data_IF_516408422240
#
_entry.id   IF_516408422240
#
_cell.length_a   1.000
_cell.length_b   1.000
_cell.length_c   1.000
_cell.angle_alpha   90.00
_cell.angle_beta   90.00
_cell.angle_gamma   90.00
#
_symmetry.space_group_name_H-M   'P 1'
#
loop_
_entity.id
_entity.type
_entity.pdbx_description
1 polymer ?
#
# COMPACT_ATOMS: atom_id res chain seq x y z
N UNK A 1 -32.99 -52.41 64.21
CA UNK A 1 -33.24 -52.50 62.90
C UNK A 1 -31.63 -51.70 62.44
N UNK A 2 -30.62 -52.00 62.92
CA UNK A 2 -28.99 -50.84 62.82
C UNK A 2 -28.27 -52.10 62.15
N UNK A 3 -28.05 -53.37 61.60
CA UNK A 3 -27.56 -54.30 60.93
C UNK A 3 -27.76 -53.60 59.31
N UNK A 4 -29.07 -53.12 58.81
CA UNK A 4 -28.88 -53.37 57.44
C UNK A 4 -28.33 -52.37 56.87
N UNK A 5 -28.16 -51.42 57.91
CA UNK A 5 -27.74 -49.88 56.59
C UNK A 5 -26.40 -49.58 56.79
N UNK A 6 -25.71 -50.85 57.45
CA UNK A 6 -24.39 -50.59 57.84
C UNK A 6 -23.29 -51.59 56.48
N UNK A 7 -24.39 -52.21 55.76
CA UNK A 7 -23.82 -53.39 54.62
C UNK A 7 -24.29 -52.58 53.20
N UNK A 8 -25.46 -51.65 53.03
CA UNK A 8 -25.44 -51.02 51.93
C UNK A 8 -24.20 -49.89 51.29
N UNK A 9 -23.71 -49.44 52.66
CA UNK A 9 -23.01 -48.36 52.40
C UNK A 9 -21.62 -49.03 52.13
N UNK A 10 -21.12 -49.82 52.55
CA UNK A 10 -19.76 -50.58 52.59
C UNK A 10 -19.38 -51.11 50.78
N UNK A 11 -20.95 -52.04 50.60
CA UNK A 11 -20.99 -52.56 49.58
C UNK A 11 -20.43 -51.63 48.63
N UNK A 12 -20.98 -50.25 48.41
CA UNK A 12 -20.76 -49.72 47.33
C UNK A 12 -19.64 -49.14 47.09
N UNK A 13 -19.03 -48.45 48.14
CA UNK A 13 -17.89 -47.36 48.27
C UNK A 13 -16.74 -48.56 47.48
N UNK A 14 -16.59 -50.11 48.17
CA UNK A 14 -15.66 -51.04 47.37
C UNK A 14 -15.61 -51.63 45.62
N UNK A 15 -17.22 -50.88 45.25
CA UNK A 15 -17.09 -51.15 43.90
C UNK A 15 -16.39 -49.73 42.82
N UNK A 16 -17.11 -48.88 43.44
CA UNK A 16 -16.70 -47.46 43.36
C UNK A 16 -15.22 -47.46 42.94
N UNK A 17 -14.80 -48.33 44.47
CA UNK A 17 -13.00 -47.63 44.55
C UNK A 17 -12.34 -48.58 43.53
N UNK A 18 -12.34 -50.13 43.35
CA UNK A 18 -12.11 -50.72 42.41
C UNK A 18 -12.39 -50.43 40.98
N UNK A 19 -13.65 -49.55 40.33
CA UNK A 19 -13.77 -49.22 39.12
C UNK A 19 -12.93 -47.82 38.77
N UNK A 20 -12.98 -47.19 39.62
CA UNK A 20 -11.75 -46.09 39.83
C UNK A 20 -10.55 -46.25 39.68
N UNK A 21 -9.94 -47.33 40.15
CA UNK A 21 -8.81 -47.77 40.66
C UNK A 21 -8.47 -48.64 38.73
N UNK A 22 -9.51 -49.10 38.06
CA UNK A 22 -9.03 -49.78 36.78
C UNK A 22 -8.77 -48.40 35.85
N UNK A 23 -9.90 -47.22 35.77
CA UNK A 23 -9.56 -46.33 35.09
C UNK A 23 -8.40 -45.66 35.14
N UNK A 24 -7.94 -45.60 36.46
CA UNK A 24 -6.61 -44.70 36.93
C UNK A 24 -5.39 -45.90 36.27
N UNK A 25 -5.54 -47.08 36.63
CA UNK A 25 -4.62 -47.52 35.89
C UNK A 25 -4.83 -47.72 34.21
N UNK A 26 -5.50 -48.21 33.17
CA UNK A 26 -6.02 -47.38 32.19
C UNK A 26 -5.38 -46.32 31.38
N UNK A 27 -5.55 -45.45 32.21
CA UNK A 27 -5.24 -43.77 31.99
C UNK A 27 -3.78 -43.48 32.14
N UNK A 28 -3.22 -44.60 33.08
CA UNK A 28 -1.67 -44.54 32.80
C UNK A 28 -1.07 -45.60 32.02
N UNK A 29 -1.90 -45.89 30.87
CA UNK A 29 -0.87 -46.90 29.75
C UNK A 29 -1.15 -45.80 28.94
N UNK A 30 -2.44 -45.02 28.63
CA UNK A 30 -2.03 -43.68 27.83
C UNK A 30 -1.24 -43.15 27.73
N UNK A 31 -0.92 -42.33 28.96
CA UNK A 31 -0.05 -41.27 29.47
C UNK A 31 1.72 -42.03 28.75
N UNK A 32 2.25 -43.24 29.12
CA UNK A 32 3.27 -43.97 28.98
C UNK A 32 3.53 -44.27 27.22
N UNK A 33 3.13 -44.01 26.37
CA UNK A 33 2.86 -44.09 24.99
C UNK A 33 3.54 -42.96 24.78
N UNK A 34 5.17 -43.55 24.20
CA UNK A 34 5.94 -42.55 23.27
C UNK A 34 4.95 -41.86 21.64
N UNK A 35 4.13 -42.65 21.55
CA UNK A 35 3.40 -42.50 20.60
C UNK A 35 2.38 -41.41 20.52
N UNK A 36 1.87 -40.86 22.18
CA UNK A 36 1.25 -38.83 21.81
C UNK A 36 2.02 -38.30 21.83
N UNK A 37 3.34 -38.28 21.82
CA UNK A 37 4.73 -37.09 21.90
C UNK A 37 4.74 -37.43 20.36
N UNK A 38 4.55 -38.09 19.56
CA UNK A 38 4.79 -38.13 18.59
C UNK A 38 3.59 -38.07 17.31
N UNK A 39 2.26 -38.15 17.75
CA UNK A 39 1.17 -37.35 17.58
C UNK A 39 0.90 -35.78 17.28
N UNK A 40 1.02 -35.68 18.99
CA UNK A 40 1.38 -34.24 19.64
C UNK A 40 2.20 -32.89 18.16
N UNK A 41 3.37 -33.38 17.67
CA UNK A 41 4.11 -33.11 16.51
C UNK A 41 3.94 -32.95 15.29
N UNK A 42 2.98 -33.85 15.16
CA UNK A 42 2.72 -34.41 14.07
C UNK A 42 1.43 -32.76 13.39
N UNK A 43 0.54 -32.51 14.54
CA UNK A 43 -0.41 -31.59 14.27
C UNK A 43 -0.15 -30.02 14.65
N UNK A 44 1.21 -29.66 15.05
CA UNK A 44 1.98 -28.51 15.35
C UNK A 44 2.44 -27.92 14.20
N UNK A 45 3.03 -29.45 12.87
CA UNK A 45 3.36 -29.46 11.95
C UNK A 45 2.06 -29.21 10.66
N UNK A 46 1.52 -29.52 11.12
CA UNK A 46 0.05 -29.33 10.20
C UNK A 46 -0.77 -28.16 10.17
N UNK A 47 -0.64 -27.40 11.12
CA UNK A 47 -1.23 -25.88 11.41
C UNK A 47 -0.13 -24.91 11.29
N UNK A 48 1.29 -25.23 11.26
CA UNK A 48 2.16 -24.34 10.65
C UNK A 48 2.00 -24.22 9.11
N UNK A 49 1.76 -25.02 8.50
CA UNK A 49 1.79 -24.41 7.02
C UNK A 49 0.42 -24.20 6.29
N UNK A 50 -1.17 -23.76 7.20
CA UNK A 50 -2.08 -23.19 6.91
C UNK A 50 -1.66 -21.82 7.13
N UNK A 51 -1.29 -21.35 7.79
CA UNK A 51 -0.89 -20.15 8.45
C UNK A 51 0.15 -19.22 7.61
N UNK A 52 0.52 -20.05 6.92
CA UNK A 52 1.27 -19.07 5.36
C UNK A 52 1.12 -19.42 3.98
N UNK A 53 -0.44 -20.06 3.78
CA UNK A 53 -0.93 -20.19 2.47
C UNK A 53 -2.46 -19.01 2.90
N UNK A 54 -2.69 -18.62 4.26
CA UNK A 54 -3.65 -18.03 4.53
C UNK A 54 -2.86 -16.24 4.82
N UNK A 55 -1.78 -16.31 5.28
CA UNK A 55 -0.97 -14.87 5.29
C UNK A 55 -0.86 -13.83 3.78
N UNK A 56 -0.92 -14.73 2.95
CA UNK A 56 -1.48 -13.60 1.44
C UNK A 56 -2.85 -13.55 1.83
N UNK A 57 -3.55 -13.00 3.29
CA UNK A 57 -4.37 -11.67 2.69
C UNK A 57 -3.47 -10.51 2.64
N UNK A 58 -4.07 -10.52 0.96
CA UNK A 58 -3.93 -9.11 0.33
C UNK A 58 -4.73 -8.23 1.22
N UNK A 59 -4.05 -7.38 2.04
CA UNK A 59 -4.27 -6.20 2.75
C UNK A 59 -4.78 -5.22 1.37
N UNK A 60 -5.84 -5.26 1.20
CA UNK A 60 -6.54 -4.16 -0.39
C UNK A 60 -6.69 -2.90 0.31
N UNK A 61 -6.02 -2.39 1.76
CA UNK A 61 -5.09 -0.71 1.75
C UNK A 61 -4.40 -0.59 0.83
N UNK A 62 -4.34 -0.11 -0.24
CA UNK A 62 -3.38 0.64 -1.14
C UNK A 62 -2.67 1.19 -0.73
N UNK A 63 -1.32 0.46 -0.07
CA UNK A 63 -0.43 1.62 1.04
C UNK A 63 -0.08 2.38 0.05
N UNK A 64 0.22 3.73 0.58
CA UNK A 64 0.83 5.07 -0.17
C UNK A 64 1.90 4.88 -0.23
N UNK A 65 2.41 4.71 -1.84
CA UNK A 65 3.35 4.14 -2.16
C UNK A 65 4.18 5.40 -2.67
N UNK A 66 5.47 5.62 -2.56
CA UNK A 66 6.29 6.95 -2.86
C UNK A 66 6.69 6.33 -4.84
N UNK A 67 6.44 7.69 -5.45
CA UNK A 67 6.93 7.42 -7.04
C UNK A 67 7.69 8.75 -7.01
N UNK A 68 8.66 8.53 -8.20
CA UNK A 68 9.32 9.77 -8.40
C UNK A 68 8.70 10.60 -9.59
N UNK A 69 8.51 11.88 -9.63
CA UNK A 69 7.89 12.54 -10.09
C UNK A 69 8.51 14.13 -10.96
N UNK A 70 8.29 13.69 -12.26
CA UNK A 70 8.62 15.07 -12.82
C UNK A 70 7.92 15.79 -13.38
N UNK A 71 8.08 17.02 -13.66
CA UNK A 71 7.04 18.36 -14.08
C UNK A 71 8.02 19.32 -15.49
N UNK A 72 7.51 18.80 -16.37
CA UNK A 72 8.20 19.06 -17.64
C UNK A 72 7.22 20.59 -18.33
N UNK A 73 7.90 21.23 -18.35
CA UNK A 73 7.34 22.19 -19.53
C UNK A 73 8.41 22.84 -21.32
N UNK A 74 7.63 22.45 -22.20
CA UNK A 74 8.31 23.18 -23.11
C UNK A 74 7.51 24.01 -24.49
N UNK A 75 8.41 24.84 -25.19
CA UNK A 75 7.70 25.24 -26.22
C UNK A 75 8.44 24.76 -28.00
N UNK A 76 8.08 24.95 -28.92
CA UNK A 76 8.35 24.54 -30.16
C UNK A 76 8.91 26.15 -30.69
N UNK A 77 9.23 26.22 -31.71
CA UNK A 77 9.70 27.35 -32.62
C UNK A 77 10.18 28.29 -32.28
N UNK A 78 10.95 28.38 -31.18
CA UNK A 78 11.53 30.03 -29.82
C UNK A 78 10.44 30.85 -29.42
N UNK A 79 9.52 29.90 -28.96
CA UNK A 79 8.55 30.21 -27.76
C UNK A 79 9.02 30.07 -26.70
N UNK A 80 8.83 31.52 -25.65
CA UNK A 80 9.65 31.79 -24.28
C UNK A 80 8.43 31.59 -23.44
N UNK A 81 8.84 30.60 -22.72
CA UNK A 81 7.66 30.41 -21.63
C UNK A 81 8.06 31.62 -20.37
N UNK A 82 6.96 32.06 -19.55
CA UNK A 82 6.79 33.22 -19.03
C UNK A 82 6.70 33.00 -17.53
N UNK A 83 5.74 31.82 -17.16
CA UNK A 83 5.50 31.30 -15.83
C UNK A 83 5.22 29.63 -16.30
N UNK A 84 5.54 29.23 -14.81
CA UNK A 84 5.53 27.79 -14.40
C UNK A 84 5.32 27.60 -12.89
N UNK A 85 3.89 27.17 -12.97
CA UNK A 85 3.59 26.63 -11.49
C UNK A 85 3.13 25.21 -11.14
N UNK A 86 3.29 24.91 -10.09
CA UNK A 86 3.78 23.26 -9.93
C UNK A 86 2.46 23.36 -8.24
N UNK A 87 2.14 21.85 -8.72
CA UNK A 87 1.24 21.93 -6.55
C UNK A 87 1.42 20.32 -6.82
N UNK A 88 1.90 20.21 -5.20
CA UNK A 88 2.01 18.66 -4.88
C UNK A 88 1.16 18.90 -3.52
N UNK A 89 0.19 18.03 -3.58
CA UNK A 89 -0.75 18.39 -2.84
C UNK A 89 -1.58 19.78 -2.30
N UNK A 90 -1.25 20.48 -1.13
CA UNK A 90 -1.57 21.86 -1.61
C UNK A 90 -0.10 22.57 -1.46
N UNK A 91 1.03 22.10 -1.62
CA UNK A 91 1.99 23.33 -1.58
C UNK A 91 2.49 23.12 -2.76
N UNK A 92 1.92 24.46 -2.91
CA UNK A 92 2.49 25.62 -4.50
C UNK A 92 3.80 26.17 -4.71
N UNK A 93 4.35 26.16 -5.83
CA UNK A 93 5.93 26.64 -6.07
C UNK A 93 5.28 27.70 -7.35
N UNK A 94 5.64 28.50 -7.53
CA UNK A 94 5.62 29.54 -8.79
C UNK A 94 7.00 30.13 -9.15
N UNK A 95 7.22 29.66 -10.54
CA UNK A 95 8.90 29.81 -11.45
C UNK A 95 8.24 31.39 -11.97
N UNK A 96 8.89 32.06 -12.37
CA UNK A 96 8.63 33.37 -13.04
C UNK A 96 9.56 34.28 -13.82
N UNK A 97 9.66 33.55 -15.35
CA UNK A 97 11.00 34.38 -16.29
C UNK A 97 11.09 35.86 -15.88
N UNK A 98 12.56 35.99 -15.89
CA UNK A 98 13.01 37.30 -15.54
C UNK A 98 14.73 37.87 -16.39
N UNK A 99 14.66 39.07 -16.38
CA UNK A 99 15.99 38.69 -16.94
C UNK A 99 17.51 38.28 -16.69
N UNK A 100 17.30 37.71 -14.84
CA UNK A 100 18.47 37.11 -14.84
C UNK A 100 18.61 35.58 -14.86
N UNK A 101 16.74 35.27 -14.93
CA UNK A 101 16.75 33.73 -15.16
C UNK A 101 15.84 33.55 -15.85
N UNK A 102 15.93 33.65 -17.11
CA UNK A 102 15.13 33.56 -17.69
C UNK A 102 14.78 32.00 -18.28
N UNK A 103 13.32 32.02 -18.03
CA UNK A 103 12.73 30.73 -18.94
C UNK A 103 12.50 30.56 -20.08
N UNK A 104 13.76 29.23 -20.71
CA UNK A 104 13.82 29.85 -22.18
C UNK A 104 12.75 28.68 -22.78
N UNK A 105 12.85 28.44 -23.67
CA UNK A 105 11.72 27.53 -24.35
C UNK A 105 11.47 25.78 -23.80
N UNK A 106 12.39 25.59 -22.72
CA UNK A 106 12.18 24.24 -22.06
C UNK A 106 12.34 24.88 -20.50
N UNK A 107 11.69 24.00 -19.78
CA UNK A 107 12.16 23.98 -18.11
C UNK A 107 11.91 22.44 -17.52
N UNK A 108 12.33 22.22 -16.81
CA UNK A 108 11.83 21.04 -15.64
C UNK A 108 11.96 21.25 -14.21
N UNK A 109 11.33 20.34 -13.22
CA UNK A 109 11.73 20.24 -12.22
C UNK A 109 12.48 19.31 -11.57
N UNK A 110 13.42 18.97 -12.33
CA UNK A 110 14.08 17.88 -12.03
C UNK A 110 13.14 16.37 -11.61
N UNK A 111 13.95 15.24 -11.18
CA UNK A 111 12.96 14.32 -10.43
C UNK A 111 13.29 14.42 -9.03
N UNK A 112 11.95 14.29 -8.35
CA UNK A 112 11.81 13.91 -7.16
C UNK A 112 10.50 13.18 -6.20
N UNK A 113 10.82 12.95 -5.06
CA UNK A 113 10.03 12.22 -4.34
C UNK A 113 8.61 12.56 -4.27
N UNK A 114 7.36 12.06 -4.18
CA UNK A 114 6.14 12.23 -4.08
C UNK A 114 5.79 10.77 -3.16
N UNK A 115 5.18 10.65 -1.97
CA UNK A 115 4.06 9.95 -1.68
C UNK A 115 2.85 9.79 -2.21
N UNK A 116 1.82 8.74 -2.81
CA UNK A 116 0.80 8.67 -2.65
C UNK A 116 -0.43 9.00 -2.05
N UNK A 117 -0.29 9.45 -1.14
CA UNK A 117 -0.98 10.10 0.01
C UNK A 117 -0.88 12.20 -0.71
N UNK A 118 -0.22 12.45 -0.93
CA UNK A 118 -0.04 13.49 -1.62
C UNK A 118 -0.92 13.78 -2.74
N UNK A 119 -2.13 13.52 -2.98
CA UNK A 119 -2.87 12.80 -3.81
C UNK A 119 -3.39 13.61 -5.23
N UNK A 120 -2.87 14.82 -4.84
CA UNK A 120 -3.31 16.02 -6.26
C UNK A 120 -1.41 16.04 -6.35
N UNK A 121 -1.14 16.13 -8.43
CA UNK A 121 -0.26 16.67 -8.88
C UNK A 121 -0.75 17.72 -10.06
N UNK A 122 -0.47 19.05 -9.79
CA UNK A 122 -1.21 20.45 -10.95
C UNK A 122 0.39 20.89 -11.45
N UNK A 123 0.45 20.97 -12.55
CA UNK A 123 1.11 21.81 -13.54
C UNK A 123 0.56 22.55 -14.47
N UNK A 124 0.97 23.90 -14.45
CA UNK A 124 0.41 25.33 -15.40
C UNK A 124 1.77 26.14 -15.76
N UNK A 125 1.65 26.02 -17.01
CA UNK A 125 2.42 26.54 -18.38
C UNK A 125 2.01 28.15 -18.59
N UNK A 126 2.59 28.96 -18.47
CA UNK A 126 2.31 29.94 -20.00
C UNK A 126 3.61 29.99 -20.67
N UNK A 127 3.45 30.31 -22.16
CA UNK A 127 4.40 31.25 -22.38
C UNK A 127 3.68 31.88 -23.72
N UNK A 128 4.82 32.45 -23.98
CA UNK A 128 4.65 33.75 -25.30
C UNK A 128 4.92 32.60 -27.04
N UNK A 129 4.48 32.22 -27.60
CA UNK A 129 4.29 31.49 -28.67
C UNK A 129 4.98 32.67 -30.25
N UNK A 130 5.71 32.50 -31.20
CA UNK A 130 5.84 33.24 -32.15
C UNK A 130 5.12 33.27 -33.54
N UNK A 131 4.80 31.81 -33.43
CA UNK A 131 4.08 31.19 -34.57
C UNK A 131 2.87 30.40 -34.73
N UNK A 132 2.06 30.51 -35.63
CA UNK A 132 0.47 30.37 -35.48
C UNK A 132 0.90 28.57 -34.63
N UNK A 133 1.64 27.35 -35.59
CA UNK A 133 2.50 26.13 -35.47
C UNK A 133 3.09 26.44 -34.65
N UNK A 134 3.46 26.95 -33.91
CA UNK A 134 4.13 27.37 -32.26
C UNK A 134 3.31 26.10 -31.35
N UNK A 135 3.43 25.81 -30.16
CA UNK A 135 3.32 24.89 -29.84
C UNK A 135 3.33 25.17 -28.12
N UNK A 136 2.63 24.86 -27.17
CA UNK A 136 3.00 24.93 -25.61
C UNK A 136 2.89 23.37 -24.89
N UNK A 137 3.85 22.45 -24.57
CA UNK A 137 3.09 21.39 -24.12
C UNK A 137 3.85 21.31 -22.88
N UNK A 138 3.32 20.62 -21.39
CA UNK A 138 3.34 20.12 -20.37
C UNK A 138 3.27 18.69 -20.15
N UNK A 139 4.14 17.67 -19.65
CA UNK A 139 4.19 16.90 -19.32
C UNK A 139 4.57 16.54 -18.11
N UNK A 140 3.74 15.32 -17.68
CA UNK A 140 3.79 14.81 -15.69
C UNK A 140 4.44 13.40 -15.88
N UNK A 141 5.22 13.20 -15.42
CA UNK A 141 6.09 11.71 -14.98
C UNK A 141 5.96 11.06 -13.74
N UNK A 142 5.58 9.87 -13.74
CA UNK A 142 5.59 9.24 -12.47
C UNK A 142 6.40 8.01 -12.89
N UNK A 143 7.28 7.73 -12.32
CA UNK A 143 8.21 6.54 -12.05
C UNK A 143 8.60 6.48 -13.56
N UNK A 144 9.47 7.32 -14.32
CA UNK A 144 9.90 7.81 -15.39
C UNK A 144 8.88 7.84 -16.80
N UNK A 145 7.60 7.17 -16.49
CA UNK A 145 6.41 7.52 -17.62
C UNK A 145 5.80 8.54 -17.62
N UNK A 146 5.74 8.85 -19.01
CA UNK A 146 4.47 10.23 -18.89
C UNK A 146 3.01 9.39 -18.69
N UNK A 147 2.70 9.98 -17.34
CA UNK A 147 1.35 9.92 -16.94
C UNK A 147 0.11 10.57 -17.77
N UNK A 148 0.56 11.99 -18.16
CA UNK A 148 -0.05 12.71 -18.85
C UNK A 148 0.34 14.06 -19.59
N UNK A 149 0.01 14.21 -20.83
CA UNK A 149 0.41 15.38 -21.03
C UNK A 149 -0.74 16.27 -21.80
N UNK A 150 -0.52 17.92 -21.68
CA UNK A 150 -1.38 18.92 -22.13
C UNK A 150 -0.91 19.82 -22.86
N UNK A 151 -1.78 20.18 -23.82
CA UNK A 151 -0.85 20.97 -25.13
C UNK A 151 -1.74 21.95 -25.78
N UNK A 152 -1.53 23.41 -26.54
CA UNK A 152 -1.65 23.92 -27.08
C UNK A 152 -0.92 24.84 -27.89
N UNK A 153 -1.43 24.97 -29.30
CA UNK A 153 -1.27 25.64 -30.31
C UNK A 153 -1.78 26.88 -30.75
N UNK A 154 -0.70 28.04 -31.18
CA UNK A 154 -1.07 29.34 -31.83
C UNK A 154 0.15 30.11 -31.18
N UNK A 155 -0.43 31.43 -31.84
CA UNK A 155 0.54 32.52 -31.89
C UNK A 155 -0.15 33.38 -30.46
N UNK A 156 1.10 33.93 -29.96
CA UNK A 156 0.97 34.91 -28.80
C UNK A 156 0.81 34.54 -27.84
N UNK A 157 0.32 34.62 -26.56
CA UNK A 157 0.46 34.53 -25.30
C UNK A 157 -0.30 33.42 -24.88
N UNK A 158 -0.72 31.98 -24.63
CA UNK A 158 -1.13 30.74 -24.48
C UNK A 158 -0.50 30.15 -23.07
N UNK A 159 -1.55 29.62 -22.36
CA UNK A 159 -1.46 28.79 -21.37
C UNK A 159 -2.03 27.72 -21.57
N UNK A 160 -1.55 26.36 -20.81
CA UNK A 160 -2.28 25.05 -20.70
C UNK A 160 -2.08 24.50 -19.16
N UNK A 161 -2.54 24.13 -18.49
CA UNK A 161 -2.93 23.39 -17.30
C UNK A 161 -3.17 21.54 -17.67
N UNK A 162 -2.68 20.98 -16.27
CA UNK A 162 -2.66 19.31 -16.20
C UNK A 162 -2.94 18.93 -14.65
N UNK A 163 -3.88 18.45 -14.72
CA UNK A 163 -4.09 18.25 -12.88
C UNK A 163 -3.89 16.62 -13.32
N UNK A 164 -3.12 15.44 -11.77
CA UNK A 164 -3.49 14.66 -11.54
C UNK A 164 -3.61 14.09 -10.40
N UNK A 165 -4.60 13.10 -10.37
CA UNK A 165 -4.55 12.43 -9.01
C UNK A 165 -4.08 10.65 -9.13
N UNK A 166 -3.06 10.56 -7.71
CA UNK A 166 -2.86 9.34 -7.60
C UNK A 166 -3.86 8.38 -6.81
N UNK A 167 -5.06 8.75 -6.40
CA UNK A 167 -6.27 8.67 -6.08
C UNK A 167 -7.41 8.23 -7.52
N UNK A 168 -7.67 8.69 -8.55
CA UNK A 168 -8.16 8.74 -9.50
C UNK A 168 -8.02 7.28 -10.56
N UNK A 169 -8.42 6.31 -11.25
CA UNK A 169 -8.00 5.89 -12.01
C UNK A 169 -8.20 5.48 -13.37
#
# INVERSE_FOLDING_TARGET
>A
MENFHKSYFYINKKLIFETLKNLFGEMKQFYNSKSLLRLSFLFVLLFSAITVLNSCKKDDDEEFQDHVVQFEAKTTTGGELIAVVTQVGTVQNTILSNPVTPLKSAWNSGEFFVNSSQAQLNLDARATLPEDKSELTINLYVDGEIVRTAKVQGKGDKYVSLDFSFLEP
#
